data_IF_089345015664
#
_entry.id   IF_089345015664
#
_cell.length_a   1.000
_cell.length_b   1.000
_cell.length_c   1.000
_cell.angle_alpha   90.00
_cell.angle_beta   90.00
_cell.angle_gamma   90.00
#
_symmetry.space_group_name_H-M   'P 1'
#
loop_
_entity.id
_entity.type
_entity.pdbx_description
1 polymer ?
#
# COMPACT_ATOMS: atom_id res chain seq x y z
N UNK A 1 10.43 -5.70 17.46
CA UNK A 1 9.18 -5.49 16.80
C UNK A 1 8.58 -6.85 17.35
N UNK A 2 7.74 -7.30 18.00
CA UNK A 2 7.40 -8.66 18.72
C UNK A 2 5.99 -8.61 17.38
N UNK A 3 6.28 -9.82 16.59
CA UNK A 3 5.18 -10.31 15.36
C UNK A 3 4.07 -10.31 16.31
N UNK A 4 3.40 -10.78 17.84
CA UNK A 4 2.67 -10.83 18.04
C UNK A 4 1.62 -9.94 18.66
N UNK A 5 2.04 -8.71 18.61
CA UNK A 5 1.23 -7.58 18.92
C UNK A 5 0.77 -7.08 17.63
N UNK A 6 1.21 -7.87 16.58
CA UNK A 6 0.11 -7.03 15.53
C UNK A 6 1.16 -5.94 14.70
N UNK A 7 0.65 -5.60 13.48
CA UNK A 7 1.17 -4.47 13.13
C UNK A 7 0.42 -2.74 13.70
N UNK A 8 1.12 -1.97 14.04
CA UNK A 8 1.11 -0.75 14.31
C UNK A 8 0.38 -0.08 13.03
N UNK A 9 -0.99 0.49 13.96
CA UNK A 9 -1.87 1.52 12.63
C UNK A 9 -2.41 2.54 13.12
N UNK A 10 -2.11 3.79 12.18
CA UNK A 10 -2.21 5.03 12.32
C UNK A 10 -3.60 5.36 11.84
N UNK A 11 -4.84 5.84 12.76
CA UNK A 11 -5.82 6.56 12.87
C UNK A 11 -5.53 7.40 11.80
N UNK A 12 -5.83 7.53 10.22
CA UNK A 12 -5.92 9.05 9.34
C UNK A 12 -7.63 9.82 9.78
N UNK A 13 -7.54 11.23 9.87
CA UNK A 13 -9.13 11.51 9.93
C UNK A 13 -9.29 11.50 9.06
N UNK A 14 -10.78 12.00 8.56
CA UNK A 14 -11.71 11.57 7.45
C UNK A 14 -10.91 13.43 6.30
N UNK A 15 -11.34 13.30 5.73
CA UNK A 15 -10.83 14.25 4.23
C UNK A 15 -11.19 14.09 2.92
N UNK A 16 -10.71 14.57 1.95
CA UNK A 16 -10.96 14.99 0.72
C UNK A 16 -9.69 14.68 -0.19
N UNK A 17 -9.62 14.27 -1.40
CA UNK A 17 -8.57 13.69 -2.24
C UNK A 17 -9.40 14.32 -3.59
N UNK A 18 -8.61 14.85 -4.55
CA UNK A 18 -8.69 14.73 -5.66
C UNK A 18 -8.02 13.88 -6.91
N UNK A 19 -8.62 12.64 -7.19
CA UNK A 19 -8.03 11.86 -8.08
C UNK A 19 -7.85 12.45 -9.48
N UNK A 20 -6.74 12.39 -10.02
CA UNK A 20 -6.41 12.99 -11.62
C UNK A 20 -5.72 11.42 -12.46
N UNK A 21 -6.55 11.49 -13.48
CA UNK A 21 -6.26 10.79 -14.74
C UNK A 21 -5.55 11.50 -15.87
N UNK A 22 -4.54 11.64 -16.33
CA UNK A 22 -3.71 12.33 -17.32
C UNK A 22 -4.00 11.73 -18.71
N UNK A 23 -4.07 10.86 -19.03
CA UNK A 23 -4.57 9.63 -20.31
C UNK A 23 -6.28 10.15 -20.54
N UNK A 24 -6.88 10.02 -19.35
CA UNK A 24 -8.05 10.39 -20.28
C UNK A 24 -8.64 11.89 -19.63
N UNK A 25 -7.42 12.66 -18.82
CA UNK A 25 -7.52 14.23 -18.68
C UNK A 25 -9.17 14.87 -17.69
N UNK A 26 -9.23 13.46 -16.90
CA UNK A 26 -10.32 13.25 -15.62
C UNK A 26 -10.07 13.39 -14.50
N UNK A 27 -10.67 14.10 -13.42
CA UNK A 27 -10.20 14.48 -12.20
C UNK A 27 -11.48 14.49 -11.72
N UNK A 28 -11.27 13.69 -10.43
CA UNK A 28 -12.78 13.70 -9.64
C UNK A 28 -12.18 14.01 -8.36
N UNK A 29 -13.36 14.19 -7.01
CA UNK A 29 -13.14 14.26 -5.79
C UNK A 29 -13.92 13.14 -4.71
N UNK A 30 -12.74 12.39 -3.79
CA UNK A 30 -13.45 11.38 -3.52
C UNK A 30 -12.91 12.15 -1.72
N UNK A 31 -14.39 11.93 -1.23
CA UNK A 31 -14.76 12.25 0.12
C UNK A 31 -14.53 11.01 0.86
N UNK A 32 -13.45 10.77 1.75
CA UNK A 32 -12.96 9.80 2.76
C UNK A 32 -13.89 9.97 4.22
N UNK A 33 -13.99 8.36 4.68
CA UNK A 33 -14.44 8.56 5.91
C UNK A 33 -12.99 8.57 6.75
N UNK A 34 -13.03 8.29 8.35
CA UNK A 34 -11.91 8.00 9.08
C UNK A 34 -11.40 6.74 9.02
N UNK A 35 -10.42 6.08 8.38
CA UNK A 35 -9.67 4.74 8.26
C UNK A 35 -8.59 4.94 9.58
N UNK A 36 -7.58 3.57 9.73
CA UNK A 36 -6.67 3.13 9.99
C UNK A 36 -5.39 2.58 8.71
N UNK A 37 -4.76 3.14 8.80
CA UNK A 37 -3.44 2.74 7.94
C UNK A 37 -2.26 2.00 8.48
N UNK A 38 -1.59 1.30 7.98
CA UNK A 38 -0.13 0.99 8.93
C UNK A 38 1.20 2.08 8.62
N UNK A 39 1.92 1.74 9.47
CA UNK A 39 2.60 3.02 9.54
C UNK A 39 3.81 2.70 8.48
N UNK A 40 4.30 1.26 8.03
CA UNK A 40 5.34 0.54 7.35
C UNK A 40 4.46 -0.14 6.06
N UNK A 41 5.11 -0.21 4.94
CA UNK A 41 4.49 -1.36 4.44
C UNK A 41 4.30 -2.78 5.33
N UNK A 42 3.93 -3.79 4.81
CA UNK A 42 4.06 -4.89 5.07
C UNK A 42 5.73 -5.72 5.18
N UNK A 43 6.04 -6.11 6.48
CA UNK A 43 7.07 -6.74 6.68
C UNK A 43 7.42 -8.08 6.25
N UNK A 44 8.63 -8.47 5.72
CA UNK A 44 8.85 -9.70 5.39
C UNK A 44 8.44 -10.94 7.01
N UNK A 45 9.02 -10.48 7.86
CA UNK A 45 8.86 -10.94 9.38
C UNK A 45 7.20 -10.88 9.62
N UNK A 46 6.25 -10.15 9.10
CA UNK A 46 4.73 -10.11 9.28
C UNK A 46 4.60 -10.88 8.39
N UNK A 47 4.92 -10.40 6.92
CA UNK A 47 4.37 -11.50 5.90
C UNK A 47 4.75 -13.22 6.38
N UNK A 48 5.66 -13.92 6.25
CA UNK A 48 6.29 -14.68 7.00
C UNK A 48 5.11 -15.58 8.33
N UNK A 49 5.17 -14.93 9.21
CA UNK A 49 4.33 -15.27 10.56
C UNK A 49 2.68 -15.44 10.21
N UNK A 50 1.83 -14.49 9.48
CA UNK A 50 1.29 -14.73 8.54
C UNK A 50 0.78 -16.07 7.87
N UNK A 51 1.81 -15.93 6.56
CA UNK A 51 1.48 -16.43 5.68
C UNK A 51 2.30 -18.07 5.48
N UNK A 52 3.38 -18.33 6.14
CA UNK A 52 4.24 -19.50 6.42
C UNK A 52 5.44 -19.18 5.54
N UNK A 53 5.31 -17.85 4.54
CA UNK A 53 6.08 -18.11 3.42
C UNK A 53 6.66 -16.73 3.32
N UNK A 54 8.16 -16.74 2.64
CA UNK A 54 9.02 -15.20 2.21
C UNK A 54 9.11 -15.65 0.69
N UNK A 55 8.66 -15.18 -0.15
CA UNK A 55 8.57 -15.16 -1.09
C UNK A 55 9.49 -13.25 -2.17
N UNK A 56 10.00 -12.66 -1.15
CA UNK A 56 10.89 -11.80 -1.60
C UNK A 56 12.42 -12.28 -1.90
N UNK A 57 13.06 -11.80 -3.10
CA UNK A 57 14.27 -11.71 -3.25
C UNK A 57 15.16 -11.75 -2.57
N UNK A 58 15.18 -10.02 -1.86
CA UNK A 58 15.63 -9.97 -0.79
C UNK A 58 15.51 -10.60 0.95
N UNK A 59 16.55 -11.07 1.67
CA UNK A 59 16.54 -11.36 3.00
C UNK A 59 16.84 -10.51 3.90
N UNK A 60 15.46 -9.97 4.88
CA UNK A 60 15.64 -8.99 6.19
C UNK A 60 14.19 -8.98 6.64
N UNK A 61 13.81 -9.42 7.64
CA UNK A 61 13.03 -9.27 8.48
C UNK A 61 12.09 -7.79 8.45
N UNK A 62 13.15 -6.75 8.36
CA UNK A 62 12.60 -5.74 9.11
C UNK A 62 12.05 -4.81 7.26
N UNK A 63 12.80 -5.79 6.28
CA UNK A 63 12.74 -5.08 4.59
C UNK A 63 11.07 -5.36 4.24
N UNK A 64 10.17 -4.70 3.56
CA UNK A 64 9.40 -4.88 2.88
C UNK A 64 9.09 -6.25 2.26
N UNK A 65 8.14 -6.66 2.42
CA UNK A 65 7.28 -7.98 1.39
C UNK A 65 7.65 -7.32 -0.07
N UNK A 66 8.56 -7.99 -0.89
CA UNK A 66 7.89 -7.98 -2.24
C UNK A 66 8.08 -8.87 -2.90
N UNK A 67 7.61 -9.32 -3.98
CA UNK A 67 7.51 -10.50 -4.83
C UNK A 67 6.23 -10.92 -4.81
N UNK A 68 5.08 -10.37 -4.23
CA UNK A 68 3.52 -10.63 -3.79
C UNK A 68 2.77 -9.80 -5.06
N UNK A 69 1.69 -10.34 -5.39
CA UNK A 69 1.05 -10.27 -6.30
C UNK A 69 0.26 -9.72 -5.41
N UNK A 70 -1.14 -8.82 -5.88
CA UNK A 70 -2.63 -8.47 -5.34
C UNK A 70 -3.40 -9.44 -4.94
N UNK A 71 -3.58 -10.42 -5.23
CA UNK A 71 -4.04 -11.70 -5.20
C UNK A 71 -3.67 -12.29 -3.64
N UNK A 72 -2.21 -12.28 -3.50
CA UNK A 72 -1.22 -12.58 -2.38
C UNK A 72 -1.47 -11.72 -1.20
N UNK A 73 -1.68 -10.38 -1.16
CA UNK A 73 -1.51 -9.35 -0.37
C UNK A 73 -3.56 -9.32 0.31
N UNK A 74 -4.04 -9.53 -1.09
CA UNK A 74 -5.90 -9.67 -0.47
C UNK A 74 -5.86 -10.76 0.57
N UNK A 75 -5.15 -12.23 0.40
CA UNK A 75 -5.19 -13.39 1.10
C UNK A 75 -4.51 -13.70 2.56
N UNK A 76 -3.15 -12.30 2.16
CA UNK A 76 -2.53 -11.97 3.73
C UNK A 76 -3.89 -11.42 4.39
N UNK A 77 -4.34 -9.89 3.77
CA UNK A 77 -5.22 -9.22 4.48
C UNK A 77 -6.32 -10.18 5.42
N UNK A 78 -7.23 -11.36 4.86
CA UNK A 78 -7.71 -12.12 5.22
C UNK A 78 -6.87 -13.13 6.58
N UNK A 79 -6.18 -13.79 6.17
CA UNK A 79 -5.58 -14.19 7.17
C UNK A 79 -4.88 -13.46 8.13
N UNK A 80 -4.66 -12.51 8.15
CA UNK A 80 -4.39 -11.54 9.63
C UNK A 80 -5.29 -11.37 10.40
N UNK A 81 -6.57 -11.11 9.34
CA UNK A 81 -8.07 -10.74 10.04
C UNK A 81 -8.35 -11.61 11.05
N UNK A 82 -8.50 -12.86 10.15
CA UNK A 82 -8.97 -14.30 10.65
C UNK A 82 -7.79 -14.63 11.95
N UNK A 83 -6.61 -14.42 12.09
CA UNK A 83 -5.84 -14.50 13.25
C UNK A 83 -5.70 -13.32 14.26
N UNK A 84 -6.40 -12.26 13.89
CA UNK A 84 -6.75 -10.88 15.17
C UNK A 84 -8.08 -11.04 15.80
N UNK A 85 -9.39 -11.92 14.89
CA UNK A 85 -10.54 -12.17 15.58
C UNK A 85 -11.14 -11.32 14.72
N UNK A 86 -10.68 -10.42 13.41
CA UNK A 86 -11.69 -9.41 12.83
C UNK A 86 -12.47 -10.36 11.80
N UNK A 87 -13.61 -9.54 11.45
CA UNK A 87 -14.32 -10.02 10.17
C UNK A 87 -13.15 -9.64 9.03
N UNK A 88 -13.02 -10.97 7.87
CA UNK A 88 -12.38 -10.33 6.80
C UNK A 88 -13.04 -9.98 5.79
N UNK A 89 -12.04 -8.97 5.09
CA UNK A 89 -12.49 -7.82 4.15
C UNK A 89 -13.21 -8.73 2.90
N UNK A 90 -12.62 -9.28 2.60
CA UNK A 90 -12.55 -9.66 1.42
C UNK A 90 -13.07 -11.36 1.08
N UNK A 91 -14.23 -10.97 0.50
CA UNK A 91 -14.95 -12.47 -0.18
C UNK A 91 -14.95 -13.01 -1.63
N UNK A 92 -14.33 -14.55 -2.25
CA UNK A 92 -14.43 -14.86 -3.00
C UNK A 92 -15.92 -15.17 -3.14
N UNK A 93 -16.60 -14.90 -4.78
CA UNK A 93 -18.05 -14.76 -5.49
C UNK A 93 -18.04 -15.87 -6.55
N UNK A 94 -17.18 -16.39 -7.14
CA UNK A 94 -16.85 -17.08 -8.08
C UNK A 94 -15.82 -17.05 -9.14
N UNK A 95 -14.85 -18.20 -9.61
CA UNK A 95 -13.78 -17.82 -10.52
C UNK A 95 -12.46 -16.69 -9.82
N UNK A 96 -12.30 -15.63 -10.64
CA UNK A 96 -11.41 -14.33 -10.28
C UNK A 96 -12.29 -13.34 -9.90
N UNK A 97 -13.19 -13.24 -9.15
CA UNK A 97 -14.69 -12.84 -8.76
C UNK A 97 -13.95 -12.49 -7.18
N UNK A 98 -13.88 -11.23 -6.72
CA UNK A 98 -13.35 -10.88 -5.31
C UNK A 98 -14.88 -9.70 -4.68
N UNK A 99 -15.31 -9.54 -3.90
CA UNK A 99 -16.08 -8.43 -3.73
C UNK A 99 -15.17 -8.15 -2.17
N UNK A 100 -15.02 -6.82 -1.85
CA UNK A 100 -14.89 -5.96 -0.80
C UNK A 100 -15.83 -6.27 0.19
N UNK A 101 -16.74 -6.58 1.32
CA UNK A 101 -17.23 -6.12 2.05
C UNK A 101 -16.75 -5.12 3.03
N UNK A 102 -17.34 -4.16 2.84
CA UNK A 102 -17.56 -2.81 3.39
C UNK A 102 -17.90 -2.46 4.99
N UNK A 103 -19.02 -3.23 5.42
CA UNK A 103 -18.88 -3.49 6.67
C UNK A 103 -17.69 -4.46 7.47
N UNK A 104 -16.92 -5.30 7.16
CA UNK A 104 -16.18 -5.51 7.70
C UNK A 104 -15.19 -4.43 8.51
N UNK A 105 -14.97 -5.33 9.75
CA UNK A 105 -13.62 -4.48 10.31
C UNK A 105 -12.26 -5.44 10.41
N UNK A 106 -12.07 -6.04 9.53
CA UNK A 106 -10.42 -6.54 9.10
C UNK A 106 -9.93 -5.81 8.29
N UNK A 107 -8.77 -6.28 8.28
CA UNK A 107 -7.61 -5.75 7.25
C UNK A 107 -7.64 -5.95 6.00
N UNK A 108 -7.62 -4.77 5.30
CA UNK A 108 -7.79 -4.60 3.51
C UNK A 108 -6.15 -3.96 3.07
N UNK A 109 -6.22 -3.91 1.82
CA UNK A 109 -5.70 -3.10 0.96
C UNK A 109 -5.95 -1.86 0.96
N UNK A 110 -5.38 -0.81 0.95
CA UNK A 110 -6.15 0.70 0.99
C UNK A 110 -6.80 1.56 -0.47
N UNK A 111 -8.01 1.90 -0.46
CA UNK A 111 -7.95 2.79 -1.78
C UNK A 111 -6.60 2.95 -1.86
N UNK A 112 -7.18 3.61 -3.85
CA UNK A 112 -6.01 4.82 -3.68
C UNK A 112 -6.03 6.05 -3.77
N UNK A 113 -7.74 6.55 -3.26
CA UNK A 113 -8.27 7.84 -2.41
C UNK A 113 -7.07 7.54 -1.20
N UNK A 114 -7.58 6.79 -0.30
CA UNK A 114 -7.11 6.83 1.21
C UNK A 114 -5.34 6.55 1.26
N UNK A 115 -4.63 6.01 0.19
CA UNK A 115 -3.28 6.06 -0.18
C UNK A 115 -2.55 7.19 0.05
N UNK A 116 -3.08 7.94 -1.06
CA UNK A 116 -2.69 9.51 -1.67
C UNK A 116 -3.34 10.63 -0.26
N UNK A 117 -4.53 10.23 0.25
CA UNK A 117 -4.17 11.58 1.16
C UNK A 117 -3.74 10.81 2.27
N UNK A 118 -3.27 9.76 2.77
CA UNK A 118 -2.37 9.16 3.60
C UNK A 118 -0.99 9.85 3.59
N UNK A 119 -0.88 9.78 1.93
CA UNK A 119 0.57 9.79 1.48
C UNK A 119 0.57 11.61 1.98
N UNK A 120 0.40 12.22 1.30
CA UNK A 120 0.21 13.49 1.35
C UNK A 120 -0.13 14.20 3.07
N UNK A 121 -0.43 13.41 4.35
CA UNK A 121 -0.80 14.32 5.25
C UNK A 121 -0.52 15.77 5.53
N UNK A 122 -1.90 16.12 4.82
CA UNK A 122 -1.96 17.89 5.26
C UNK A 122 -1.28 18.61 3.98
N UNK A 123 -0.36 18.02 3.54
CA UNK A 123 0.80 18.54 2.83
C UNK A 123 0.28 19.38 0.85
N UNK A 124 -0.08 20.02 0.27
CA UNK A 124 -0.57 20.44 -1.01
C UNK A 124 0.61 19.01 -2.39
N UNK A 125 2.00 19.33 -2.05
CA UNK A 125 2.85 19.48 -2.78
C UNK A 125 3.27 18.21 -3.47
N UNK A 126 3.72 17.56 -3.91
CA UNK A 126 3.75 16.34 -4.74
C UNK A 126 4.79 15.64 -3.95
N UNK A 127 5.23 15.83 -2.80
CA UNK A 127 5.55 15.18 -1.67
C UNK A 127 5.53 15.64 -0.58
N UNK A 128 6.30 15.11 0.37
CA UNK A 128 5.64 15.84 2.14
C UNK A 128 7.10 16.43 2.50
N UNK A 129 7.89 16.05 1.77
CA UNK A 129 9.21 16.79 2.20
C UNK A 129 10.44 16.25 1.01
N UNK A 130 11.73 16.54 1.58
CA UNK A 130 12.81 16.67 0.74
C UNK A 130 13.49 15.37 0.66
N UNK A 131 13.06 14.51 -0.92
CA UNK A 131 13.15 13.58 -1.09
C UNK A 131 13.99 12.42 -0.33
N UNK A 132 15.30 12.78 -0.66
CA UNK A 132 16.34 11.83 0.46
C UNK A 132 15.90 11.84 1.56
N UNK A 133 15.35 12.43 2.28
CA UNK A 133 15.14 12.29 3.55
C UNK A 133 13.72 11.50 3.66
N UNK A 134 13.10 11.32 3.06
CA UNK A 134 11.98 10.67 2.85
C UNK A 134 11.58 9.31 1.81
N UNK A 135 12.59 9.12 1.42
CA UNK A 135 12.34 7.98 0.27
C UNK A 135 13.54 7.47 -0.24
N UNK A 136 13.15 6.05 -0.51
CA UNK A 136 14.52 5.47 -1.07
C UNK A 136 14.06 5.07 -2.23
N UNK A 137 14.93 5.42 -3.28
CA UNK A 137 14.68 6.17 -4.67
C UNK A 137 16.21 5.44 -5.18
N UNK A 138 16.03 5.52 -6.73
CA UNK A 138 17.45 5.04 -8.07
C UNK A 138 18.75 5.80 -7.26
N UNK A 139 18.32 7.10 -6.95
CA UNK A 139 19.69 8.18 -6.62
C UNK A 139 20.18 7.70 -5.42
N UNK A 140 19.78 7.14 -4.23
CA UNK A 140 20.10 6.92 -3.02
C UNK A 140 20.13 5.04 -2.23
N UNK A 141 19.48 4.80 -3.54
CA UNK A 141 18.76 2.85 -2.85
C UNK A 141 20.44 2.46 -2.47
N UNK A 142 21.09 2.96 -3.33
CA UNK A 142 22.48 1.70 -4.02
C UNK A 142 21.81 0.62 -4.66
N UNK A 143 21.02 0.70 -5.45
CA UNK A 143 19.88 -0.56 -6.53
C UNK A 143 19.39 -1.73 -5.14
N UNK A 144 19.11 -1.41 -4.18
CA UNK A 144 18.32 -2.10 -3.12
C UNK A 144 17.45 -1.87 -2.58
N UNK A 145 16.54 -2.50 -1.77
CA UNK A 145 15.78 -2.27 -1.14
C UNK A 145 16.16 -2.12 0.51
N UNK A 146 15.33 -1.13 1.34
CA UNK A 146 15.75 -1.26 2.83
C UNK A 146 14.92 -1.41 3.41
N UNK A 147 15.61 -1.53 4.28
CA UNK A 147 14.76 -1.54 6.10
C UNK A 147 13.54 -0.71 6.30
N UNK A 148 12.41 -0.75 6.63
CA UNK A 148 11.14 0.52 6.97
C UNK A 148 11.22 1.38 7.96
N UNK A 149 11.19 2.43 7.86
CA UNK A 149 11.31 3.41 8.62
C UNK A 149 12.52 3.99 9.21
N UNK A 150 13.14 3.76 8.14
CA UNK A 150 14.71 4.60 8.36
C UNK A 150 15.01 5.71 7.87
N UNK A 151 13.79 6.30 7.21
CA UNK A 151 13.65 7.77 6.15
C UNK A 151 12.54 8.43 6.73
N UNK A 152 12.14 9.60 7.31
CA UNK A 152 11.62 10.87 7.99
C UNK A 152 9.95 10.33 8.09
N UNK A 153 9.15 9.58 8.53
CA UNK A 153 8.32 9.82 8.30
C UNK A 153 7.42 11.11 7.55
N UNK A 154 6.04 10.92 7.28
CA UNK A 154 5.14 12.45 6.92
C UNK A 154 4.54 12.99 8.27
N UNK A 155 3.95 13.72 7.87
CA UNK A 155 2.72 14.90 9.25
C UNK A 155 1.99 13.52 9.94
N UNK A 156 1.82 12.50 9.44
CA UNK A 156 0.75 11.74 10.43
C UNK A 156 1.76 10.29 10.83
N UNK A 157 3.05 10.41 10.90
CA UNK A 157 3.63 9.30 11.13
C UNK A 157 3.73 8.10 10.14
N UNK A 158 3.57 8.14 8.85
CA UNK A 158 3.51 7.22 8.13
C UNK A 158 4.63 7.20 7.73
N UNK A 159 5.45 5.85 7.75
CA UNK A 159 6.55 6.02 6.77
C UNK A 159 6.92 5.23 5.27
N UNK A 160 7.45 5.06 4.53
CA UNK A 160 7.81 4.70 3.53
C UNK A 160 6.80 4.87 2.40
N UNK A 161 6.24 5.83 2.73
CA UNK A 161 5.16 6.19 1.84
C UNK A 161 5.17 6.79 0.37
N UNK A 162 6.37 6.98 -0.20
CA UNK A 162 7.41 7.09 -1.33
C UNK A 162 8.58 6.58 -1.30
N UNK A 163 8.56 5.70 -2.54
CA UNK A 163 10.33 4.90 -2.51
C UNK A 163 9.97 3.72 -1.95
N UNK A 164 11.02 2.73 -1.93
CA UNK A 164 11.54 1.74 -1.28
C UNK A 164 10.69 0.59 -1.88
N UNK A 165 9.66 0.45 -2.06
CA UNK A 165 8.68 -0.57 -2.99
C UNK A 165 7.07 0.17 -3.30
N UNK A 166 7.09 0.09 -4.21
CA UNK A 166 5.32 0.32 -4.80
C UNK A 166 4.61 -0.47 -4.22
N UNK A 167 3.51 0.05 -3.94
CA UNK A 167 1.99 -0.54 -3.06
C UNK A 167 0.79 -0.95 -3.70
N UNK A 168 0.18 -2.39 -3.51
CA UNK A 168 -1.11 -2.84 -4.22
C UNK A 168 -1.76 -1.57 -3.33
N UNK A 169 -3.02 -1.00 -4.17
CA UNK A 169 -3.95 -0.79 -3.73
C UNK A 169 -5.38 -1.32 -4.28
N UNK A 170 -6.47 -1.51 -3.71
CA UNK A 170 -7.88 -2.46 -3.89
C UNK A 170 -8.13 -1.81 -5.64
N UNK A 171 -8.24 -0.63 -6.31
CA UNK A 171 -8.49 0.01 -6.96
C UNK A 171 -8.29 -0.70 -8.62
N UNK A 172 -9.49 -0.97 -9.62
CA UNK A 172 -8.85 -1.43 -10.59
C UNK A 172 -8.61 -0.08 -11.33
N UNK A 173 -7.35 -0.23 -12.16
CA UNK A 173 -6.70 1.27 -12.74
C UNK A 173 -7.92 1.56 -13.74
N UNK A 174 -8.07 1.30 -14.57
CA UNK A 174 -9.36 1.37 -15.85
C UNK A 174 -9.73 -0.11 -16.55
N UNK A 175 -11.04 -0.06 -15.89
CA UNK A 175 -11.24 -1.50 -16.57
C UNK A 175 -11.96 -0.80 -17.87
N UNK A 176 -11.84 -0.28 -18.75
CA UNK A 176 -12.22 -0.12 -20.33
C UNK A 176 -10.92 -0.44 -20.79
N UNK A 177 -10.14 -0.35 -20.87
CA UNK A 177 -8.72 0.02 -20.73
C UNK A 177 -7.57 -1.57 -20.76
N UNK A 178 -7.64 -1.65 -19.17
CA UNK A 178 -6.72 -2.75 -19.10
C UNK A 178 -7.28 -3.87 -17.76
N UNK A 179 -8.90 -3.98 -17.93
CA UNK A 179 -9.56 -5.03 -17.30
C UNK A 179 -9.65 -4.73 -16.59
N UNK A 180 -8.67 -6.08 -15.20
CA UNK A 180 -8.48 -6.55 -14.14
C UNK A 180 -7.31 -5.82 -13.37
N UNK A 181 -6.39 -5.27 -14.42
CA UNK A 181 -5.50 -4.70 -13.66
C UNK A 181 -5.42 -3.65 -12.77
N UNK A 182 -4.35 -3.66 -11.66
CA UNK A 182 -4.94 -3.28 -10.33
C UNK A 182 -3.70 -1.42 -10.26
N UNK A 183 -4.20 -0.86 -9.58
CA UNK A 183 -3.28 0.45 -9.02
C UNK A 183 -1.97 0.27 -8.10
N UNK A 184 -1.03 0.60 -8.82
CA UNK A 184 0.04 0.52 -7.87
C UNK A 184 0.80 2.54 -7.41
N UNK A 185 0.51 1.99 -6.29
CA UNK A 185 1.49 3.58 -5.97
C UNK A 185 2.99 3.66 -5.10
N UNK A 186 3.05 5.21 -4.99
CA UNK A 186 4.28 5.18 -4.10
C UNK A 186 5.99 5.40 -5.27
N UNK A 187 6.23 4.90 -6.21
CA UNK A 187 7.63 4.43 -6.51
C UNK A 187 8.41 3.60 -5.67
N UNK A 188 9.33 2.73 -6.33
CA UNK A 188 10.33 2.26 -5.54
C UNK A 188 11.61 2.44 -5.29
N UNK A 189 12.79 1.65 -4.80
CA UNK A 189 13.98 1.87 -4.50
C UNK A 189 14.56 1.88 -5.62
N UNK A 190 13.88 1.61 -7.11
CA UNK A 190 14.75 1.28 -8.41
C UNK A 190 14.19 2.24 -9.15
N UNK A 191 13.49 3.70 -8.76
CA UNK A 191 12.51 4.51 -9.33
C UNK A 191 13.45 5.78 -9.40
N UNK A 192 13.37 6.23 -10.23
CA UNK A 192 13.61 7.75 -10.86
C UNK A 192 13.28 8.85 -9.82
N UNK A 193 13.14 10.12 -9.76
CA UNK A 193 12.79 11.02 -8.63
C UNK A 193 11.20 11.44 -9.06
N UNK A 194 10.97 11.51 -10.09
CA UNK A 194 9.53 11.64 -10.62
C UNK A 194 8.30 10.01 -10.60
N UNK A 195 9.13 9.25 -9.93
CA UNK A 195 8.44 8.23 -9.85
C UNK A 195 7.75 8.22 -8.60
N UNK A 196 8.79 9.00 -7.90
CA UNK A 196 8.42 9.09 -5.93
C UNK A 196 7.31 10.48 -5.75
N UNK A 197 6.35 9.99 -6.68
CA UNK A 197 5.04 11.35 -5.93
C UNK A 197 3.78 11.05 -5.11
N UNK A 198 3.54 11.98 -4.65
CA UNK A 198 1.51 11.60 -3.55
C UNK A 198 1.00 11.58 -4.73
N UNK A 199 0.81 11.56 -6.14
CA UNK A 199 -0.04 11.23 -6.90
C UNK A 199 0.60 10.48 -7.91
N UNK A 200 1.84 9.72 -8.17
CA UNK A 200 1.91 8.72 -9.06
C UNK A 200 1.23 7.17 -9.29
N UNK A 201 1.01 6.90 -10.24
CA UNK A 201 -0.17 5.77 -10.47
C UNK A 201 0.94 5.38 -11.53
N UNK A 202 1.13 3.51 -10.84
CA UNK A 202 1.61 2.76 -11.94
C UNK A 202 -0.01 1.68 -11.57
N UNK A 203 0.40 0.67 -12.48
CA UNK A 203 -0.93 -0.49 -12.86
C UNK A 203 -0.03 -1.74 -13.48
N UNK A 204 -0.40 -2.75 -12.67
CA UNK A 204 -0.28 -4.43 -13.28
C UNK A 204 -1.27 -5.24 -13.32
N UNK A 205 -1.30 -6.18 -13.78
CA UNK A 205 -1.78 -7.50 -13.79
C UNK A 205 -2.22 -8.03 -11.98
N UNK A 206 -3.04 -8.18 -11.92
CA UNK A 206 -3.15 -8.70 -10.04
C UNK A 206 -2.49 -10.03 -10.00
N UNK A 207 -1.65 -10.69 -11.31
CA UNK A 207 -0.98 -12.07 -10.99
C UNK A 207 0.09 -11.51 -10.68
N UNK A 208 0.76 -10.59 -11.19
CA UNK A 208 1.94 -9.98 -11.40
C UNK A 208 2.70 -9.77 -10.03
N UNK A 209 3.83 -10.88 -10.12
CA UNK A 209 5.31 -10.58 -9.03
C UNK A 209 6.23 -9.79 -9.72
N UNK A 210 6.74 -9.29 -8.69
CA UNK A 210 8.18 -8.55 -8.91
C UNK A 210 8.77 -7.82 -7.73
N UNK A 211 10.28 -7.93 -7.92
CA UNK A 211 10.56 -7.22 -6.82
C UNK A 211 10.72 -5.97 -6.11
N UNK A 212 10.09 -4.91 -7.03
CA UNK A 212 9.80 -3.44 -6.66
C UNK A 212 8.30 -3.61 -5.73
N UNK A 213 7.38 -4.39 -5.93
CA UNK A 213 5.77 -4.30 -5.70
C UNK A 213 5.54 -4.94 -4.14
N UNK A 214 5.58 -4.39 -3.24
CA UNK A 214 4.91 -4.74 -1.96
C UNK A 214 3.37 -4.59 -2.02
N UNK A 215 3.09 -4.12 -0.48
CA UNK A 215 1.83 -3.74 0.07
C UNK A 215 2.18 -3.04 1.13
N UNK A 216 1.08 -2.35 1.84
CA UNK A 216 0.64 -2.09 2.82
C UNK A 216 -0.75 -2.19 3.49
N UNK A 217 -1.26 -2.35 4.66
CA UNK A 217 -2.49 -2.76 5.14
C UNK A 217 -3.78 -1.63 5.41
N UNK A 218 -4.59 -1.16 5.41
CA UNK A 218 -5.52 -0.25 6.19
C UNK A 218 -6.74 -1.18 6.68
N UNK A 219 -7.27 -0.39 7.56
CA UNK A 219 -8.41 -1.30 8.28
C UNK A 219 -9.77 0.14 8.42
N UNK A 220 -10.85 -0.46 8.02
CA UNK A 220 -12.18 0.66 7.99
C UNK A 220 -12.20 0.75 9.77
N UNK A 221 -12.85 2.12 10.38
CA UNK A 221 -13.63 1.92 11.55
C UNK A 221 -14.49 1.97 11.45
N UNK A 222 -15.35 0.83 12.36
CA UNK A 222 -16.73 0.79 12.20
C UNK A 222 -17.49 2.38 12.31
N UNK A 223 -18.53 2.05 11.74
CA UNK A 223 -19.53 3.18 11.85
C UNK A 223 -20.50 2.92 13.29
#
# INVERSE_FOLDING_TARGET
MDASAGPEMIPVPAGQVTLSDRRTQRSWAVELHPYQLATYPVTQVLYAHVTGERPSTACGDLLPVEGVSWWDAVQFCNALSQRKGFTPAYRQVGGEDIEWDVSADGYRLPTEAEWEHACRAGTAGPRYGPLDEIAWHRGNSVETIHEVGVKRPNLWGLHDMLGNVWEWCWDIYDAEVYGTYRVLRGGGWFDEHWSCRASVRRRSHPTFRVDDVGFRIARSVPR
#
